data_IF_481017153229
#
_entry.id   IF_481017153229
#
_cell.length_a   1.000
_cell.length_b   1.000
_cell.length_c   1.000
_cell.angle_alpha   90.00
_cell.angle_beta   90.00
_cell.angle_gamma   90.00
#
_symmetry.space_group_name_H-M   'P 1'
#
loop_
_entity.id
_entity.type
_entity.pdbx_description
1 polymer ?
#
# COMPACT_ATOMS: atom_id res chain seq x y z
N UNK A 1 -22.30 -14.94 -9.79
CA UNK A 1 -21.15 -14.27 -9.65
C UNK A 1 -21.70 -13.02 -8.52
N UNK A 2 -20.54 -12.65 -7.83
CA UNK A 2 -20.92 -11.49 -6.66
C UNK A 2 -21.01 -10.59 -7.83
N UNK A 3 -21.86 -9.64 -6.92
CA UNK A 3 -21.68 -8.14 -7.57
C UNK A 3 -20.94 -7.24 -6.92
N UNK A 4 -20.44 -7.33 -6.35
CA UNK A 4 -19.81 -6.86 -4.75
C UNK A 4 -18.77 -7.22 -3.78
N UNK A 5 -18.13 -6.64 -3.16
CA UNK A 5 -16.48 -7.27 -2.54
C UNK A 5 -17.04 -7.26 -0.96
N UNK A 6 -16.62 -8.26 -0.48
CA UNK A 6 -16.98 -8.20 0.85
C UNK A 6 -16.45 -8.59 1.91
N UNK A 7 -16.12 -7.56 3.00
CA UNK A 7 -15.22 -7.50 3.60
C UNK A 7 -15.02 -8.60 4.89
N UNK A 8 -13.77 -9.02 4.89
CA UNK A 8 -13.61 -10.53 5.85
C UNK A 8 -12.32 -9.85 6.84
N UNK A 9 -12.87 -9.38 8.30
CA UNK A 9 -12.37 -9.28 8.71
C UNK A 9 -10.33 -9.96 9.59
N UNK A 10 -11.46 -11.30 9.98
CA UNK A 10 -9.69 -12.32 10.21
C UNK A 10 -8.58 -12.26 9.07
N UNK A 11 -9.29 -11.71 7.80
CA UNK A 11 -8.36 -12.04 6.73
C UNK A 11 -7.33 -10.60 6.67
N UNK A 12 -8.26 -8.97 7.53
CA UNK A 12 -7.13 -8.64 6.91
C UNK A 12 -6.24 -7.87 8.14
N UNK A 13 -4.86 -7.21 7.77
CA UNK A 13 -3.32 -6.95 8.57
C UNK A 13 -3.35 -5.85 8.50
N UNK A 14 -2.38 -5.04 9.07
CA UNK A 14 -1.23 -4.42 9.52
C UNK A 14 -0.02 -4.25 8.49
N UNK A 15 0.51 -3.86 7.47
CA UNK A 15 1.81 -3.59 7.03
C UNK A 15 2.57 -2.83 7.02
N UNK A 16 3.90 -2.62 6.35
CA UNK A 16 4.66 -1.79 6.01
C UNK A 16 5.07 -2.48 4.52
N UNK A 17 5.43 -1.52 3.72
CA UNK A 17 5.48 -1.82 2.19
C UNK A 17 6.86 -1.55 1.44
N UNK A 18 7.39 -2.09 0.88
CA UNK A 18 8.43 -1.79 0.05
C UNK A 18 8.69 -1.82 -1.77
N UNK A 19 8.19 -0.79 -2.43
CA UNK A 19 8.54 -1.56 -3.80
C UNK A 19 9.65 -2.04 -4.35
N UNK A 20 9.96 -2.49 -5.22
CA UNK A 20 10.74 -3.26 -5.53
C UNK A 20 11.33 -2.64 -7.06
N UNK A 21 12.85 -2.17 -7.20
CA UNK A 21 13.23 -1.77 -8.01
C UNK A 21 13.52 -2.61 -9.44
N UNK A 22 13.32 -2.03 -10.58
CA UNK A 22 13.39 -2.53 -11.76
C UNK A 22 12.52 -3.64 -11.66
N UNK A 23 11.69 -4.20 -10.99
CA UNK A 23 11.07 -5.76 -11.16
C UNK A 23 12.11 -6.55 -10.61
N UNK A 24 13.41 -6.19 -9.79
CA UNK A 24 14.57 -7.33 -9.26
C UNK A 24 13.38 -7.91 -8.36
N UNK A 25 13.81 -9.09 -8.09
CA UNK A 25 13.28 -10.03 -7.21
C UNK A 25 13.81 -10.39 -6.02
N UNK A 26 13.01 -10.39 -4.81
CA UNK A 26 14.01 -9.79 -3.47
C UNK A 26 13.96 -12.17 -2.90
N UNK A 27 15.25 -12.13 -2.18
CA UNK A 27 15.35 -13.02 -1.85
C UNK A 27 14.69 -13.39 -0.22
N UNK A 28 13.47 -14.07 0.19
CA UNK A 28 12.91 -13.78 1.33
C UNK A 28 14.23 -14.45 2.51
N UNK A 29 14.74 -15.01 2.41
CA UNK A 29 15.99 -15.43 3.10
C UNK A 29 17.27 -14.43 3.67
N UNK A 30 17.44 -13.44 2.25
CA UNK A 30 18.16 -12.56 2.41
C UNK A 30 17.82 -10.77 2.20
N UNK A 31 16.66 -10.70 3.10
CA UNK A 31 16.16 -9.50 3.46
C UNK A 31 17.83 -8.68 3.13
N UNK A 32 18.36 -8.74 4.10
CA UNK A 32 19.72 -7.69 4.62
C UNK A 32 20.13 -7.26 2.99
N UNK A 33 20.92 -7.98 2.53
CA UNK A 33 21.11 -8.00 1.21
C UNK A 33 20.32 -7.45 0.33
N UNK A 34 19.16 -7.79 0.16
CA UNK A 34 18.27 -7.34 -0.73
C UNK A 34 17.97 -5.99 -0.50
N UNK A 35 18.63 -4.89 0.02
CA UNK A 35 17.92 -3.73 0.50
C UNK A 35 17.95 -2.15 -0.39
N UNK A 36 19.03 -2.83 -1.13
CA UNK A 36 19.44 -1.91 -1.85
C UNK A 36 18.36 -2.30 -3.24
N UNK A 37 17.63 -3.14 -3.68
CA UNK A 37 16.79 -3.32 -4.47
C UNK A 37 15.34 -2.77 -3.99
N UNK A 38 15.28 -2.14 -3.22
CA UNK A 38 13.98 -1.86 -2.07
C UNK A 38 13.74 -0.42 -1.53
N UNK A 39 12.73 0.18 -2.12
CA UNK A 39 12.17 1.41 -1.56
C UNK A 39 11.24 1.52 -0.68
N UNK A 40 11.21 1.65 0.47
CA UNK A 40 9.88 2.09 0.97
C UNK A 40 8.63 2.52 0.50
N UNK A 41 7.30 2.50 0.89
CA UNK A 41 6.34 2.86 0.38
C UNK A 41 5.55 4.09 1.16
N UNK A 42 5.10 4.80 1.21
CA UNK A 42 4.89 5.91 2.09
C UNK A 42 4.12 7.16 1.14
N UNK A 43 3.39 8.00 2.47
CA UNK A 43 2.78 8.84 2.04
C UNK A 43 2.75 10.15 3.19
N UNK A 44 3.08 11.35 2.88
CA UNK A 44 2.78 12.52 3.70
C UNK A 44 1.46 13.80 3.42
N UNK A 45 1.04 13.96 4.41
CA UNK A 45 -0.50 15.16 4.20
C UNK A 45 0.37 15.93 5.00
N UNK A 46 -0.34 17.04 4.56
CA UNK A 46 -0.30 18.26 5.40
C UNK A 46 1.58 19.39 5.10
N UNK A 47 1.85 18.43 4.66
CA UNK A 47 3.62 18.79 4.75
C UNK A 47 3.94 20.34 3.78
N UNK A 48 2.77 20.41 2.72
CA UNK A 48 3.31 21.82 1.86
C UNK A 48 4.01 21.71 0.70
N UNK A 49 4.64 20.70 0.65
CA UNK A 49 5.46 20.19 -0.06
C UNK A 49 5.05 20.19 -1.70
N UNK A 50 4.03 20.42 -1.42
CA UNK A 50 3.50 19.79 -3.49
C UNK A 50 2.86 18.50 -4.38
N UNK A 51 3.33 17.63 -3.13
CA UNK A 51 3.05 16.17 -3.39
C UNK A 51 2.11 15.12 -1.71
N UNK A 52 1.98 16.69 -1.36
CA UNK A 52 0.53 15.72 -0.05
C UNK A 52 -0.34 15.10 -1.25
N UNK A 53 -0.38 13.73 -0.03
CA UNK A 53 -1.42 12.67 -0.75
C UNK A 53 -0.85 11.46 -1.51
N UNK A 54 0.08 11.97 -2.41
CA UNK A 54 0.93 10.92 -3.25
C UNK A 54 1.85 9.86 -2.80
N UNK A 55 1.47 9.00 -2.93
CA UNK A 55 2.10 7.28 -2.82
C UNK A 55 3.93 8.22 -3.08
N UNK A 56 4.31 7.52 -2.16
CA UNK A 56 6.34 7.57 -2.61
C UNK A 56 7.02 6.33 -2.43
N UNK A 57 8.34 6.60 -2.85
CA UNK A 57 9.10 5.75 -2.96
C UNK A 57 10.52 6.23 -2.50
N UNK A 58 10.57 7.63 -2.56
CA UNK A 58 11.88 7.88 -1.89
C UNK A 58 12.64 7.48 -0.70
N UNK A 59 13.64 7.50 -0.66
CA UNK A 59 14.31 6.72 0.79
C UNK A 59 15.98 7.95 1.33
N UNK A 60 16.48 7.58 2.64
CA UNK A 60 17.38 8.14 2.41
C UNK A 60 18.32 6.54 1.87
N UNK A 61 19.77 7.40 1.68
CA UNK A 61 20.94 6.55 0.86
C UNK A 61 21.04 5.63 1.76
N UNK A 62 21.05 3.86 1.27
CA UNK A 62 21.33 2.65 1.26
C UNK A 62 20.50 2.06 2.48
N UNK A 63 19.32 3.12 2.59
CA UNK A 63 18.01 2.76 3.98
C UNK A 63 16.83 2.36 3.59
N UNK A 64 16.15 2.10 4.16
CA UNK A 64 14.61 1.64 4.30
C UNK A 64 13.87 2.80 4.66
N UNK A 65 14.21 4.02 5.34
CA UNK A 65 13.52 4.81 5.61
C UNK A 65 13.20 5.85 4.50
N UNK A 66 12.38 6.78 4.79
CA UNK A 66 11.42 7.08 4.46
C UNK A 66 12.12 8.78 4.13
N UNK A 67 12.50 9.13 2.98
CA UNK A 67 12.97 10.57 3.10
C UNK A 67 12.50 11.41 1.63
N UNK A 68 12.39 12.49 1.65
CA UNK A 68 12.53 13.34 0.22
C UNK A 68 13.40 14.74 0.43
N UNK A 69 13.67 15.19 -0.92
CA UNK A 69 14.33 16.13 -1.08
C UNK A 69 13.89 17.42 -1.01
N UNK A 70 12.15 17.24 -1.42
CA UNK A 70 11.10 18.37 -1.07
C UNK A 70 10.72 18.77 0.17
N UNK A 71 11.02 20.46 0.20
CA UNK A 71 11.15 20.82 1.32
C UNK A 71 10.00 21.63 1.38
N UNK A 72 9.38 20.73 3.25
CA UNK A 72 8.19 20.68 3.79
C UNK A 72 8.27 21.97 4.47
N UNK A 73 6.68 22.65 4.41
CA UNK A 73 6.57 24.16 4.88
C UNK A 73 5.79 24.06 6.37
N UNK A 74 5.23 22.69 6.37
CA UNK A 74 4.53 22.60 7.68
C UNK A 74 5.21 21.09 8.80
N UNK A 75 4.74 20.94 9.53
CA UNK A 75 5.23 19.55 9.76
C UNK A 75 5.08 18.42 9.74
N UNK A 76 3.62 18.69 8.93
CA UNK A 76 3.20 17.07 8.75
C UNK A 76 2.94 15.95 8.84
N UNK A 77 2.58 14.76 8.04
CA UNK A 77 2.30 13.55 9.21
C UNK A 77 2.61 12.84 7.95
N UNK A 78 3.58 11.90 8.58
CA UNK A 78 3.92 10.87 7.46
C UNK A 78 3.68 9.60 8.20
N UNK A 79 3.03 8.70 7.08
CA UNK A 79 3.18 7.04 6.68
C UNK A 79 3.52 6.37 6.22
N UNK A 80 4.11 5.49 6.85
CA UNK A 80 4.96 4.28 6.38
C UNK A 80 4.15 2.79 6.78
N UNK A 81 3.05 3.20 7.05
CA UNK A 81 2.60 1.68 7.51
C UNK A 81 0.78 1.64 7.55
N UNK A 82 0.50 0.75 6.61
CA UNK A 82 -1.08 0.83 5.82
C UNK A 82 -1.55 -0.21 6.89
N UNK A 83 -3.30 -0.41 6.94
CA UNK A 83 -4.22 -1.01 6.77
C UNK A 83 -4.62 -1.98 5.69
N UNK A 84 -4.85 -2.98 5.62
CA UNK A 84 -4.87 -4.27 3.95
C UNK A 84 -6.58 -3.96 4.65
N UNK A 85 -7.45 -3.34 4.38
CA UNK A 85 -8.85 -4.44 4.37
C UNK A 85 -9.12 -5.40 3.20
N UNK A 86 -9.11 -6.24 3.82
CA UNK A 86 -9.30 -7.47 2.69
C UNK A 86 -10.99 -7.93 2.60
N UNK A 87 -11.22 -8.01 0.79
CA UNK A 87 -12.38 -8.02 0.42
C UNK A 87 -12.29 -9.34 0.21
N UNK A 88 -13.33 -10.12 -0.20
CA UNK A 88 -13.76 -11.04 -1.11
C UNK A 88 -14.63 -11.10 -2.51
N UNK A 89 -14.40 -11.10 -3.26
CA UNK A 89 -15.39 -11.11 -4.33
C UNK A 89 -14.98 -12.89 -5.61
N UNK A 90 -15.83 -13.30 -5.61
CA UNK A 90 -16.09 -14.83 -6.53
C UNK A 90 -14.44 -15.69 -6.07
N UNK A 91 -14.42 -15.58 -4.78
CA UNK A 91 -13.43 -16.12 -4.46
C UNK A 91 -11.92 -15.99 -4.69
N UNK A 92 -12.03 -14.29 -4.84
CA UNK A 92 -10.36 -14.14 -5.11
C UNK A 92 -10.47 -12.75 -3.79
N UNK A 93 -9.10 -12.31 -3.51
CA UNK A 93 -8.76 -11.93 -2.34
C UNK A 93 -8.45 -9.76 -3.12
N UNK A 94 -8.82 -9.03 -2.64
CA UNK A 94 -8.77 -7.79 -3.02
C UNK A 94 -8.68 -6.80 -1.28
N UNK A 95 -8.06 -5.81 -1.65
CA UNK A 95 -6.98 -5.02 -0.42
C UNK A 95 -7.93 -3.65 -1.15
N UNK A 96 -8.32 -2.56 0.47
CA UNK A 96 -8.46 -1.58 0.16
C UNK A 96 -6.84 -1.09 1.21
N UNK A 97 -6.56 -0.43 0.79
CA UNK A 97 -4.85 0.17 1.51
C UNK A 97 -4.99 1.65 1.98
N UNK A 98 -5.60 2.04 3.19
CA UNK A 98 -5.28 3.12 3.86
C UNK A 98 -4.12 3.28 5.10
N UNK A 99 -3.84 4.59 4.92
CA UNK A 99 -2.56 4.78 6.31
C UNK A 99 -3.15 4.95 7.58
N UNK A 100 -2.62 4.72 8.50
CA UNK A 100 -2.45 4.28 9.81
C UNK A 100 -1.52 5.57 10.84
N UNK A 101 -2.20 6.08 11.55
CA UNK A 101 -2.09 6.59 12.80
C UNK A 101 -1.68 6.04 14.28
N UNK A 102 -0.56 6.20 15.29
CA UNK A 102 -0.37 5.41 16.40
C UNK A 102 0.36 4.71 16.28
N UNK A 103 0.62 3.87 17.28
CA UNK A 103 1.30 2.46 17.82
C UNK A 103 0.36 1.26 17.41
N UNK A 104 1.26 0.69 16.42
CA UNK A 104 0.57 -0.73 16.22
C UNK A 104 0.65 -1.83 16.87
N UNK A 105 1.52 -1.63 18.12
CA UNK A 105 1.24 -2.46 19.40
C UNK A 105 -0.21 -1.92 20.60
N UNK A 106 -0.70 -0.73 20.16
CA UNK A 106 -1.80 -0.14 20.95
C UNK A 106 -2.56 -0.31 20.05
N UNK A 107 -4.28 0.93 19.61
CA UNK A 107 -4.97 0.75 19.06
C UNK A 107 -5.10 1.70 18.23
N UNK A 108 -4.15 1.26 17.00
CA UNK A 108 -3.98 2.30 15.77
C UNK A 108 -5.10 2.38 15.33
N UNK A 109 -5.13 3.86 14.22
CA UNK A 109 -6.47 4.44 14.36
C UNK A 109 -6.52 3.88 12.65
N UNK A 110 -7.01 3.62 11.67
CA UNK A 110 -7.12 3.82 10.45
C UNK A 110 -7.87 5.26 10.11
N UNK A 111 -6.87 5.86 9.03
CA UNK A 111 -7.16 6.78 8.65
C UNK A 111 -8.57 7.05 7.57
N UNK A 112 -9.36 7.74 7.12
CA UNK A 112 -10.53 7.97 6.18
C UNK A 112 -9.74 8.60 4.74
N UNK A 113 -8.74 7.75 4.10
CA UNK A 113 -7.96 7.52 3.37
C UNK A 113 -7.83 6.14 2.64
N UNK A 114 -7.86 6.49 0.89
CA UNK A 114 -7.32 4.89 0.58
C UNK A 114 -6.96 5.44 -0.63
N UNK A 115 -6.32 4.51 -1.04
CA UNK A 115 -5.47 4.11 -1.97
C UNK A 115 -5.98 4.03 -3.33
N UNK A 116 -5.99 5.03 -4.32
CA UNK A 116 -6.45 5.41 -5.64
C UNK A 116 -5.42 5.45 -6.84
N UNK A 117 -5.69 5.68 -7.70
CA UNK A 117 -5.25 6.42 -8.79
C UNK A 117 -5.71 8.07 -9.48
N UNK A 118 -5.18 8.72 -10.05
CA UNK A 118 -5.51 10.06 -10.33
C UNK A 118 -5.90 9.80 -11.85
N UNK A 119 -6.69 10.80 -12.37
CA UNK A 119 -7.20 10.47 -14.07
C UNK A 119 -5.86 9.91 -14.83
N UNK A 120 -4.94 9.90 -14.46
CA UNK A 120 -3.64 10.04 -15.35
C UNK A 120 -3.02 8.47 -15.19
N UNK A 121 -3.30 7.89 -13.93
CA UNK A 121 -2.99 7.20 -13.46
C UNK A 121 -2.22 6.68 -12.03
N UNK A 122 -1.34 7.64 -11.44
CA UNK A 122 -0.83 8.43 -10.74
C UNK A 122 -1.05 7.75 -9.30
N UNK A 123 -0.51 6.77 -8.52
CA UNK A 123 -1.18 6.30 -6.97
C UNK A 123 -1.19 7.37 -6.28
N UNK A 124 -2.42 7.61 -5.36
CA UNK A 124 -2.38 8.68 -4.30
C UNK A 124 -3.31 7.95 -3.49
N UNK A 125 -3.41 8.53 -2.16
CA UNK A 125 -4.49 8.44 -0.92
C UNK A 125 -5.91 10.11 -0.77
N UNK A 126 -6.83 9.05 -1.64
CA UNK A 126 -7.89 10.01 -1.70
C UNK A 126 -8.99 9.83 -0.35
N UNK A 127 -9.77 11.04 0.11
CA UNK A 127 -10.45 11.21 1.43
C UNK A 127 -11.92 10.65 0.92
N UNK A 128 -11.77 9.31 1.89
CA UNK A 128 -13.43 8.59 1.92
C UNK A 128 -14.03 9.44 3.03
N UNK A 129 -15.08 9.36 2.48
CA UNK A 129 -16.49 9.92 3.29
C UNK A 129 -17.46 8.33 4.03
N UNK A 130 -16.83 7.20 3.99
CA UNK A 130 -17.69 6.17 4.41
C UNK A 130 -16.81 5.57 5.54
N UNK A 131 -17.29 5.15 6.55
CA UNK A 131 -16.79 4.10 7.63
C UNK A 131 -15.62 3.70 7.45
N UNK A 132 -14.72 3.32 8.31
CA UNK A 132 -13.71 1.91 7.99
C UNK A 132 -14.41 0.93 8.81
N UNK A 133 -14.30 -0.36 8.72
CA UNK A 133 -14.43 -1.26 7.58
C UNK A 133 -15.97 -0.99 7.23
N UNK A 134 -15.97 -0.94 5.57
CA UNK A 134 -17.32 -0.88 4.83
C UNK A 134 -17.23 -2.33 4.75
N UNK A 135 -18.70 -2.75 5.23
CA UNK A 135 -18.90 -4.27 5.07
C UNK A 135 -18.88 -5.26 3.73
N UNK A 136 -19.66 -4.07 2.79
CA UNK A 136 -20.15 -4.44 1.29
C UNK A 136 -19.39 -3.19 0.63
N UNK A 137 -18.58 -3.48 -0.51
CA UNK A 137 -18.54 -2.47 -1.32
C UNK A 137 -18.88 -2.56 -2.42
N UNK A 138 -19.31 -1.87 -3.42
CA UNK A 138 -19.82 -2.24 -4.88
C UNK A 138 -19.25 -1.84 -6.38
N UNK A 139 -18.39 -0.57 -5.67
CA UNK A 139 -17.53 -0.31 -7.02
C UNK A 139 -16.00 -0.11 -6.22
N UNK A 140 -15.63 -1.05 -7.10
CA UNK A 140 -13.81 -1.41 -6.28
C UNK A 140 -12.98 -0.57 -7.23
N UNK A 141 -13.12 0.65 -7.58
CA UNK A 141 -11.96 1.62 -8.06
C UNK A 141 -10.83 1.72 -7.17
N UNK A 142 -11.14 1.32 -5.90
CA UNK A 142 -10.04 1.12 -4.64
C UNK A 142 -9.69 -0.14 -4.14
N UNK A 143 -10.07 -0.78 -4.93
CA UNK A 143 -9.41 -2.06 -4.57
C UNK A 143 -8.17 -3.04 -5.31
N UNK A 144 -7.46 -3.23 -4.51
CA UNK A 144 -5.73 -3.55 -5.13
C UNK A 144 -5.83 -4.96 -4.74
N UNK A 145 -5.14 -5.71 -5.94
CA UNK A 145 -4.75 -7.01 -5.62
C UNK A 145 -3.13 -7.21 -5.36
N UNK A 146 -3.23 -7.76 -4.31
CA UNK A 146 -1.34 -8.68 -4.03
C UNK A 146 -1.29 -9.97 -4.32
N UNK A 147 -0.96 -10.17 -6.24
CA UNK A 147 -1.04 -11.34 -6.35
C UNK A 147 0.27 -12.35 -5.93
N UNK A 148 0.35 -13.77 -5.13
CA UNK A 148 1.12 -14.21 -4.65
C UNK A 148 1.22 -14.17 -2.92
N UNK A 149 -0.11 -13.30 -2.80
CA UNK A 149 -0.26 -13.30 -0.93
C UNK A 149 -1.36 -14.31 -0.90
N UNK A 150 -1.25 -15.24 -0.04
CA UNK A 150 -2.28 -16.04 0.70
C UNK A 150 -2.68 -15.09 2.33
N UNK A 151 -3.94 -14.63 2.34
CA UNK A 151 -4.23 -13.77 3.56
C UNK A 151 -4.74 -14.84 4.58
N UNK A 152 -4.95 -16.43 4.32
CA UNK A 152 -5.33 -17.12 5.23
C UNK A 152 -4.10 -17.99 6.39
N UNK A 153 -2.87 -17.31 5.70
CA UNK A 153 -1.42 -17.84 6.19
C UNK A 153 -0.21 -16.91 6.78
N UNK A 154 -1.21 -15.77 6.22
CA UNK A 154 -0.35 -14.73 7.38
C UNK A 154 0.27 -14.37 8.88
N UNK A 155 1.45 -14.23 9.10
CA UNK A 155 1.88 -14.50 10.38
C UNK A 155 2.30 -12.68 10.82
N UNK A 156 2.21 -13.23 11.77
CA UNK A 156 3.36 -11.45 12.37
C UNK A 156 4.64 -11.22 12.71
N UNK A 157 5.42 -10.36 11.73
CA UNK A 157 6.50 -10.16 11.42
C UNK A 157 7.02 -10.90 10.40
N UNK A 158 5.83 -11.57 9.33
CA UNK A 158 6.16 -12.27 8.21
C UNK A 158 6.97 -11.12 7.41
N UNK A 159 7.38 -11.94 6.70
CA UNK A 159 7.78 -11.17 4.69
C UNK A 159 7.33 -11.63 3.83
N UNK A 160 6.28 -11.11 3.49
CA UNK A 160 6.14 -11.22 1.89
C UNK A 160 6.72 -10.94 0.68
N UNK A 161 7.08 -11.71 0.05
CA UNK A 161 7.95 -10.95 -1.08
C UNK A 161 7.81 -11.19 -2.60
N UNK A 162 7.75 -10.44 -3.29
CA UNK A 162 7.97 -10.62 -5.10
C UNK A 162 5.93 -10.16 -5.52
N UNK A 163 5.63 -9.66 -4.31
CA UNK A 163 3.74 -9.93 -4.65
C UNK A 163 3.91 -9.12 -6.07
N UNK A 164 2.59 -9.39 -6.98
CA UNK A 164 2.56 -8.53 -7.89
C UNK A 164 1.54 -7.68 -7.65
N UNK A 165 1.53 -6.22 -7.11
CA UNK A 165 0.92 -4.90 -7.13
C UNK A 165 -0.29 -5.04 -8.56
N UNK A 166 -1.50 -4.94 -8.75
CA UNK A 166 -2.17 -4.71 -9.79
C UNK A 166 -3.40 -3.64 -9.01
N UNK A 167 -4.35 -3.42 -9.90
CA UNK A 167 -5.36 -2.76 -9.91
C UNK A 167 -6.73 -4.25 -9.47
N UNK A 168 -7.85 -3.83 -9.60
CA UNK A 168 -8.93 -4.57 -9.98
C UNK A 168 -9.40 -5.19 -11.08
N UNK A 169 -8.76 -4.29 -12.25
CA UNK A 169 -8.80 -4.69 -14.28
C UNK A 169 -7.80 -5.51 -14.31
N UNK A 170 -7.16 -6.28 -13.48
CA UNK A 170 -5.39 -6.67 -13.90
C UNK A 170 -4.42 -6.00 -13.60
N UNK A 171 -5.03 -4.62 -14.22
CA UNK A 171 -3.67 -3.30 -14.64
C UNK A 171 -2.36 -3.32 -13.73
N UNK A 172 -1.19 -3.73 -14.20
CA UNK A 172 -0.20 -3.85 -13.02
C UNK A 172 0.42 -2.42 -12.74
N UNK A 173 0.74 -1.87 -11.59
CA UNK A 173 0.99 -1.04 -10.96
C UNK A 173 2.86 -1.20 -11.66
N UNK A 174 3.05 0.31 -11.81
CA UNK A 174 5.02 0.34 -12.39
C UNK A 174 5.26 1.36 -12.17
N UNK A 175 6.37 1.71 -12.25
CA UNK A 175 7.05 2.77 -12.02
C UNK A 175 7.48 3.88 -12.63
N UNK A 176 6.81 4.91 -12.59
CA UNK A 176 7.32 6.05 -13.69
C UNK A 176 8.06 7.50 -13.10
N UNK A 177 9.15 7.63 -13.84
CA UNK A 177 9.83 9.14 -13.89
C UNK A 177 9.24 9.90 -14.44
N UNK A 178 8.96 11.31 -13.49
CA UNK A 178 8.99 12.42 -14.02
C UNK A 178 8.99 13.62 -13.37
N UNK A 179 9.65 14.53 -14.20
CA UNK A 179 10.73 15.74 -13.51
C UNK A 179 11.61 15.08 -12.83
N UNK A 180 12.53 14.36 -12.86
CA UNK A 180 13.16 13.29 -12.00
C UNK A 180 12.83 12.73 -10.84
N UNK A 181 11.24 12.36 -10.62
CA UNK A 181 10.79 11.65 -9.58
C UNK A 181 10.36 10.81 -9.51
N UNK A 182 10.41 9.66 -9.31
CA UNK A 182 9.61 8.60 -9.36
C UNK A 182 8.42 8.12 -8.44
N UNK A 183 7.19 8.32 -9.27
CA UNK A 183 5.64 7.97 -9.06
C UNK A 183 5.31 6.31 -9.35
N UNK A 184 4.14 5.81 -8.80
CA UNK A 184 3.75 4.49 -9.05
C UNK A 184 2.38 5.04 -9.57
N UNK A 185 2.09 4.08 -10.34
CA UNK A 185 1.70 4.25 -11.46
C UNK A 185 0.74 2.91 -12.20
N UNK A 186 -0.56 3.47 -12.32
CA UNK A 186 -1.48 2.42 -12.99
C UNK A 186 -1.29 2.78 -14.54
N UNK A 187 -1.82 1.42 -15.28
CA UNK A 187 -2.61 2.06 -16.70
C UNK A 187 -1.14 1.56 -17.73
N UNK A 188 0.04 1.19 -17.37
CA UNK A 188 1.14 1.10 -18.49
C UNK A 188 0.67 -0.43 -18.36
N UNK A 189 0.85 -0.90 -19.86
CA UNK A 189 0.69 -2.36 -20.45
C UNK A 189 2.37 -2.95 -20.23
N UNK A 190 3.54 -2.10 -20.23
CA UNK A 190 5.20 -2.82 -19.84
C UNK A 190 5.11 -2.64 -18.26
N UNK A 191 5.56 -3.45 -17.79
CA UNK A 191 6.44 -3.58 -16.41
C UNK A 191 5.78 -4.37 -15.49
N UNK A 192 6.88 -4.97 -14.47
CA UNK A 192 6.50 -5.97 -13.44
C UNK A 192 6.57 -5.24 -11.97
N UNK A 193 5.08 -4.61 -11.61
CA UNK A 193 4.95 -4.00 -10.09
C UNK A 193 5.37 -5.21 -9.35
N UNK A 194 6.55 -5.04 -8.77
CA UNK A 194 6.83 -5.93 -7.53
C UNK A 194 6.86 -5.61 -6.26
N UNK A 195 6.17 -5.57 -5.71
CA UNK A 195 5.68 -5.20 -3.86
C UNK A 195 6.71 -6.29 -2.44
N UNK A 196 7.11 -6.16 -1.64
CA UNK A 196 7.58 -7.04 -0.81
C UNK A 196 6.49 -6.07 0.35
N UNK A 197 6.41 -6.67 1.67
CA UNK A 197 5.55 -6.02 2.80
C UNK A 197 5.96 -6.97 4.18
N UNK A 198 6.02 -6.76 5.15
CA UNK A 198 6.01 -6.99 6.25
C UNK A 198 4.94 -7.08 6.78
N UNK A 199 3.98 -8.14 7.27
CA UNK A 199 2.50 -8.30 8.33
C UNK A 199 3.91 -7.63 9.74
N UNK A 200 2.66 -6.57 10.27
CA UNK A 200 3.15 -6.37 11.52
C UNK A 200 1.90 -6.33 12.45
N UNK A 201 0.59 -6.88 11.57
CA UNK A 201 -0.38 -7.16 13.07
C UNK A 201 -1.55 -7.98 11.84
N UNK A 202 -1.81 -9.21 12.48
CA UNK A 202 -2.95 -10.11 11.65
C UNK A 202 -3.27 -10.69 12.72
N UNK A 203 -4.69 -10.89 12.24
CA UNK A 203 -5.68 -10.17 12.06
C UNK A 203 -5.81 -8.82 12.78
N UNK A 204 -6.05 -7.98 11.96
CA UNK A 204 -5.96 -6.88 12.24
C UNK A 204 -7.98 -6.20 11.65
N UNK A 205 -8.83 -6.22 12.38
CA UNK A 205 -10.11 -5.52 12.32
C UNK A 205 -10.26 -4.05 13.08
N UNK A 206 -10.25 -2.70 12.62
CA UNK A 206 -10.13 -1.29 13.08
C UNK A 206 -12.02 -1.28 13.83
N UNK A 207 -11.25 -0.12 14.81
CA UNK A 207 -12.97 -0.19 15.95
C UNK A 207 -14.14 0.09 15.22
N UNK A 208 -15.03 -0.23 15.06
CA UNK A 208 -16.49 0.21 14.94
C UNK A 208 -16.33 1.88 15.69
N UNK A 209 -16.64 2.53 14.25
CA UNK A 209 -16.66 4.11 15.27
C UNK A 209 -18.13 4.19 14.45
#
# INVERSE_FOLDING_TARGET
MALYFKFKPHLSFIAQCWWQLEGSRVDPFDWAGSKHLLKPIWVRFESGDGEDGYLRIESEEGSLEPWSPLKTKGPGSLHDKFWFGCYERNGYYYFQIRPIRGDIHGSPEVLPWYLDTDTVGYMGMYHSWFSVPEWVVYIGEDMWQLKGLDPHDLMEGERCVNLVFADNDDNLVTQRTQFGRPYLYTGSRNGKGLISLQVLRHPYEPAKT
#
